data_IF_368856479211
#
_entry.id   IF_368856479211
#
_cell.length_a   1.000
_cell.length_b   1.000
_cell.length_c   1.000
_cell.angle_alpha   90.00
_cell.angle_beta   90.00
_cell.angle_gamma   90.00
#
_symmetry.space_group_name_H-M   'P 1'
#
loop_
_entity.id
_entity.type
_entity.pdbx_description
1 polymer ?
#
# COMPACT_ATOMS: atom_id res chain seq x y z
N UNK A 1 15.52 -72.11 14.68
CA UNK A 1 15.70 -71.20 13.61
C UNK A 1 15.18 -69.84 13.87
N UNK A 2 16.88 -69.30 14.25
CA UNK A 2 16.75 -67.89 14.01
C UNK A 2 17.03 -67.34 12.92
N UNK A 3 15.93 -66.17 12.36
CA UNK A 3 15.99 -66.19 10.80
C UNK A 3 17.11 -64.55 11.44
N UNK A 4 18.01 -64.24 10.55
CA UNK A 4 19.50 -63.26 10.54
C UNK A 4 18.93 -61.87 10.93
N UNK A 5 19.38 -61.15 11.15
CA UNK A 5 19.19 -59.25 11.52
C UNK A 5 19.89 -59.05 9.99
N UNK A 6 19.17 -58.56 9.28
CA UNK A 6 19.38 -57.56 8.12
C UNK A 6 20.32 -56.23 8.59
N UNK A 7 21.00 -55.88 8.39
CA UNK A 7 21.88 -54.70 8.73
C UNK A 7 21.08 -53.66 7.31
N UNK A 8 20.37 -52.66 8.22
CA UNK A 8 19.86 -51.51 7.34
C UNK A 8 20.90 -50.47 7.13
N UNK A 9 20.89 -49.88 6.33
CA UNK A 9 22.01 -48.66 5.88
C UNK A 9 21.98 -47.90 6.88
N UNK A 10 23.28 -47.19 6.68
CA UNK A 10 23.87 -45.65 8.23
C UNK A 10 22.31 -44.93 7.95
N UNK A 11 21.53 -44.05 6.75
CA UNK A 11 21.18 -43.41 6.78
C UNK A 11 19.60 -43.12 7.22
N UNK A 12 19.35 -44.44 7.57
CA UNK A 12 18.00 -44.90 9.00
C UNK A 12 18.52 -44.78 9.81
N UNK A 13 19.21 -45.05 10.39
CA UNK A 13 19.81 -44.48 12.00
C UNK A 13 19.88 -43.47 12.41
N UNK A 14 20.18 -42.39 11.52
CA UNK A 14 20.16 -41.06 11.68
C UNK A 14 18.39 -40.47 11.83
N UNK A 15 17.89 -41.15 11.47
CA UNK A 15 16.20 -40.71 10.84
C UNK A 15 16.02 -41.54 12.16
N UNK A 16 16.60 -42.39 12.83
CA UNK A 16 15.32 -42.95 14.45
C UNK A 16 16.10 -41.96 15.54
N UNK A 17 17.35 -41.89 15.65
CA UNK A 17 18.07 -40.95 16.53
C UNK A 17 17.67 -39.67 16.64
N UNK A 18 17.16 -38.74 15.83
CA UNK A 18 16.79 -37.37 15.76
C UNK A 18 14.53 -37.55 16.32
N UNK A 19 14.47 -38.75 15.76
CA UNK A 19 12.78 -39.07 16.48
C UNK A 19 12.21 -38.96 17.73
N UNK A 20 13.57 -39.77 19.05
CA UNK A 20 13.48 -40.21 19.88
C UNK A 20 13.64 -38.78 21.02
N UNK A 21 13.63 -37.82 20.63
CA UNK A 21 14.61 -36.69 21.85
C UNK A 21 13.56 -35.53 21.85
N UNK A 22 11.92 -35.64 21.63
CA UNK A 22 11.27 -34.58 22.13
C UNK A 22 10.18 -34.82 23.15
N UNK A 23 10.88 -35.25 24.16
CA UNK A 23 9.87 -35.17 25.41
C UNK A 23 10.26 -34.01 25.56
N UNK A 24 8.37 -33.30 26.23
CA UNK A 24 7.80 -32.36 26.65
C UNK A 24 8.89 -31.73 27.97
N UNK A 25 8.78 -30.71 27.27
CA UNK A 25 9.72 -29.80 28.48
C UNK A 25 8.13 -28.30 28.06
N UNK A 26 7.25 -27.92 28.46
CA UNK A 26 6.29 -27.06 28.82
C UNK A 26 7.05 -26.01 29.55
N UNK A 27 8.00 -25.46 28.51
CA UNK A 27 8.87 -24.34 29.34
C UNK A 27 7.15 -23.29 28.99
N UNK A 28 7.52 -22.48 30.01
CA UNK A 28 6.54 -21.37 30.53
C UNK A 28 7.22 -20.66 28.93
N UNK A 29 7.23 -20.28 28.29
CA UNK A 29 7.81 -18.91 27.48
C UNK A 29 7.42 -17.68 28.13
N UNK A 30 7.66 -17.28 29.26
CA UNK A 30 7.83 -15.99 29.41
C UNK A 30 7.85 -14.83 28.47
N UNK A 31 7.06 -14.68 28.03
CA UNK A 31 6.85 -13.25 27.18
C UNK A 31 7.87 -12.41 27.96
N UNK A 32 9.15 -12.00 27.32
CA UNK A 32 9.76 -10.98 27.98
C UNK A 32 9.12 -9.82 26.97
N UNK A 33 8.32 -8.87 28.06
CA UNK A 33 8.18 -7.46 27.29
C UNK A 33 7.65 -6.78 25.89
N UNK A 34 6.73 -7.21 25.68
CA UNK A 34 5.79 -7.09 24.58
C UNK A 34 5.58 -5.28 24.45
N UNK A 35 6.55 -4.97 23.74
CA UNK A 35 6.18 -3.07 23.85
C UNK A 35 4.83 -2.27 23.09
N UNK A 36 4.66 -2.30 24.52
CA UNK A 36 3.25 -1.30 24.39
C UNK A 36 2.09 -1.70 23.69
N UNK A 37 2.28 -2.48 22.73
CA UNK A 37 1.00 -3.47 22.19
C UNK A 37 -0.31 -3.63 23.04
N UNK A 38 -1.14 -2.77 22.86
CA UNK A 38 -2.41 -3.58 23.04
C UNK A 38 -2.92 -4.76 22.10
N UNK A 39 -2.89 -5.79 22.79
CA UNK A 39 -3.13 -6.77 22.09
C UNK A 39 -4.73 -6.99 22.38
N UNK A 40 -5.45 -6.29 23.64
CA UNK A 40 -7.16 -6.31 23.43
C UNK A 40 -7.71 -5.39 22.28
N UNK A 41 -7.39 -4.29 22.46
CA UNK A 41 -7.67 -3.67 20.85
C UNK A 41 -7.31 -4.55 19.63
N UNK A 42 -6.45 -5.06 19.63
CA UNK A 42 -5.95 -5.50 18.42
C UNK A 42 -6.93 -6.76 17.93
N UNK A 43 -7.45 -7.41 18.80
CA UNK A 43 -8.46 -8.22 18.86
C UNK A 43 -10.09 -7.73 18.82
N UNK A 44 -10.00 -6.38 19.02
CA UNK A 44 -10.95 -6.25 19.04
C UNK A 44 -11.53 -5.90 18.04
N UNK A 45 -10.62 -5.01 17.17
CA UNK A 45 -10.21 -4.46 16.21
C UNK A 45 -10.07 -5.64 14.65
N UNK A 46 -9.96 -6.74 15.03
CA UNK A 46 -9.92 -7.78 14.10
C UNK A 46 -11.27 -8.54 13.85
N UNK A 47 -11.92 -8.47 15.38
CA UNK A 47 -13.36 -9.30 15.57
C UNK A 47 -14.27 -7.92 14.42
N UNK A 48 -13.55 -6.67 14.52
CA UNK A 48 -15.03 -5.68 13.53
C UNK A 48 -14.58 -5.74 12.35
N UNK A 49 -14.11 -5.97 11.65
CA UNK A 49 -13.44 -5.95 10.25
C UNK A 49 -13.81 -7.35 9.74
N UNK A 50 -13.56 -8.47 10.72
CA UNK A 50 -13.93 -10.16 10.34
C UNK A 50 -15.87 -9.89 10.05
N UNK A 51 -16.76 -8.90 11.12
CA UNK A 51 -17.90 -9.30 10.94
C UNK A 51 -17.97 -8.44 10.41
N UNK A 52 -17.62 -7.12 9.62
CA UNK A 52 -17.90 -5.96 8.58
C UNK A 52 -17.44 -6.54 6.51
N UNK A 53 -16.54 -7.49 7.61
CA UNK A 53 -16.30 -9.05 6.11
C UNK A 53 -17.51 -9.57 5.82
N UNK A 54 -17.88 -10.57 6.45
CA UNK A 54 -18.60 -11.09 6.88
C UNK A 54 -20.79 -10.56 6.44
N UNK A 55 -20.41 -9.65 6.68
CA UNK A 55 -21.81 -9.11 6.48
C UNK A 55 -21.63 -7.48 5.26
N UNK A 56 -20.64 -8.09 4.69
CA UNK A 56 -20.72 -7.07 3.24
C UNK A 56 -20.47 -5.64 3.16
N UNK A 57 -20.67 -5.19 4.63
CA UNK A 57 -21.10 -3.27 4.96
C UNK A 57 -19.24 -3.09 4.81
N UNK A 58 -19.72 -2.19 3.48
CA UNK A 58 -18.52 -1.17 3.21
C UNK A 58 -18.46 -0.09 4.10
N UNK A 59 -20.00 0.10 4.71
CA UNK A 59 -19.83 1.06 5.62
C UNK A 59 -18.81 0.86 7.46
N UNK A 60 -19.27 -0.10 7.56
CA UNK A 60 -18.58 -0.95 8.86
C UNK A 60 -16.88 -0.67 8.63
N UNK A 61 -16.64 -1.59 7.36
CA UNK A 61 -15.28 -1.78 6.81
C UNK A 61 -14.73 -0.05 7.05
N UNK A 62 -15.06 0.95 6.45
CA UNK A 62 -14.54 2.30 6.28
C UNK A 62 -14.41 2.30 7.74
N UNK A 63 -15.29 2.41 8.63
CA UNK A 63 -15.30 2.72 10.04
C UNK A 63 -13.87 2.44 10.48
N UNK A 64 -13.62 1.10 10.58
CA UNK A 64 -12.74 0.04 10.41
C UNK A 64 -11.48 0.42 10.39
N UNK A 65 -11.57 1.34 9.28
CA UNK A 65 -10.01 1.44 8.43
C UNK A 65 -10.00 3.43 9.11
N UNK A 66 -10.84 4.15 9.64
CA UNK A 66 -10.73 5.50 9.76
C UNK A 66 -10.44 5.12 10.82
N UNK A 67 -10.74 4.86 11.90
CA UNK A 67 -10.11 4.35 13.59
C UNK A 67 -8.96 3.83 13.49
N UNK A 68 -8.46 4.19 15.25
CA UNK A 68 -7.10 3.69 15.19
C UNK A 68 -6.93 2.51 15.14
N UNK A 69 -5.55 2.16 14.56
CA UNK A 69 -4.67 1.40 14.50
C UNK A 69 -5.14 0.87 12.78
N UNK A 70 -6.08 1.55 12.22
CA UNK A 70 -6.23 1.04 10.98
C UNK A 70 -6.78 -0.16 10.27
N UNK A 71 -6.40 -0.81 9.96
CA UNK A 71 -6.86 -2.57 9.01
C UNK A 71 -5.45 -3.21 9.91
N UNK A 72 -4.92 -2.72 10.47
CA UNK A 72 -4.12 -4.07 11.11
C UNK A 72 -2.65 -4.22 9.96
N UNK A 73 -2.53 -4.92 9.26
CA UNK A 73 -1.93 -5.84 8.69
C UNK A 73 -2.48 -5.70 6.86
N UNK A 74 -1.59 -6.09 6.27
CA UNK A 74 -1.82 -6.13 4.60
C UNK A 74 -2.44 -7.26 4.21
N UNK A 75 -2.75 -8.24 5.10
CA UNK A 75 -4.21 -9.37 4.64
C UNK A 75 -5.40 -8.72 4.92
N UNK A 76 -5.75 -7.73 6.44
CA UNK A 76 -6.95 -7.56 5.95
C UNK A 76 -6.95 -6.61 4.80
N UNK A 77 -6.20 -5.33 4.52
CA UNK A 77 -6.03 -4.45 3.67
C UNK A 77 -6.09 -4.82 1.99
N UNK A 78 -5.38 -6.37 1.74
CA UNK A 78 -6.43 -6.98 0.50
C UNK A 78 -7.37 -7.38 0.08
N UNK A 79 -8.33 -7.84 1.54
CA UNK A 79 -10.00 -8.15 1.80
C UNK A 79 -10.42 -6.23 1.65
N UNK A 80 -10.35 -5.82 2.56
CA UNK A 80 -10.63 -4.43 2.14
C UNK A 80 -10.41 -3.31 1.48
N UNK A 81 -9.55 -3.11 1.06
CA UNK A 81 -9.11 -1.80 0.06
C UNK A 81 -10.47 -2.47 -1.24
N UNK A 82 -9.77 -3.09 -1.79
CA UNK A 82 -11.26 -3.55 -2.74
C UNK A 82 -12.57 -3.15 -2.90
N UNK A 83 -12.81 -3.94 -1.61
CA UNK A 83 -14.18 -2.90 -0.94
C UNK A 83 -14.45 -1.72 -1.16
N UNK A 84 -13.82 -1.54 -0.19
CA UNK A 84 -13.67 0.18 0.24
C UNK A 84 -13.53 1.17 -1.27
N UNK A 85 -12.72 0.99 -2.11
CA UNK A 85 -12.51 1.40 -3.24
C UNK A 85 -13.39 1.14 -4.33
N UNK A 86 -14.21 0.54 -3.88
CA UNK A 86 -15.41 -0.39 -5.14
C UNK A 86 -14.79 -0.72 -6.50
N UNK A 87 -13.68 -1.32 -6.09
CA UNK A 87 -13.63 -1.82 -7.42
C UNK A 87 -14.24 -3.65 -7.76
N UNK A 88 -14.60 -4.17 -8.51
CA UNK A 88 -14.96 -5.62 -8.78
C UNK A 88 -13.39 -6.18 -9.06
N UNK A 89 -12.83 -7.14 -7.94
CA UNK A 89 -12.05 -8.00 -8.55
C UNK A 89 -12.32 -8.97 -9.57
N UNK A 90 -13.31 -9.07 -10.12
CA UNK A 90 -13.63 -10.04 -11.02
C UNK A 90 -13.49 -9.23 -12.62
N UNK A 91 -13.29 -7.71 -12.67
CA UNK A 91 -13.21 -7.17 -14.09
C UNK A 91 -12.09 -7.52 -14.67
N UNK A 92 -12.40 -7.36 -15.95
CA UNK A 92 -11.35 -8.29 -16.46
C UNK A 92 -10.87 -6.25 -17.54
N UNK A 93 -9.86 -6.39 -17.40
CA UNK A 93 -9.34 -5.24 -18.48
C UNK A 93 -8.02 -5.47 -19.57
N UNK A 94 -8.19 -5.36 -21.03
CA UNK A 94 -7.08 -5.66 -21.42
C UNK A 94 -5.51 -5.10 -21.31
N UNK A 95 -4.49 -6.32 -21.40
CA UNK A 95 -3.46 -6.29 -21.25
C UNK A 95 -2.98 -5.51 -22.44
N UNK A 96 -2.40 -4.49 -22.06
CA UNK A 96 -1.35 -3.83 -23.60
C UNK A 96 -0.26 -4.82 -23.63
N UNK A 97 0.00 -4.75 -25.00
CA UNK A 97 1.75 -5.52 -25.43
C UNK A 97 3.09 -4.45 -24.82
N UNK A 98 4.03 -5.34 -24.06
CA UNK A 98 5.33 -4.10 -23.76
C UNK A 98 5.27 -3.05 -25.09
N UNK A 99 5.11 -3.65 -26.21
CA UNK A 99 5.75 -3.11 -27.83
C UNK A 99 4.68 -1.46 -27.66
N UNK A 100 3.19 -1.98 -27.43
CA UNK A 100 2.67 -0.57 -27.45
C UNK A 100 2.99 0.53 -25.96
N UNK A 101 3.38 -0.38 -24.76
CA UNK A 101 3.50 0.57 -23.95
C UNK A 101 5.19 1.24 -24.00
N UNK A 102 6.33 0.71 -24.57
CA UNK A 102 7.37 1.61 -24.60
C UNK A 102 6.69 2.76 -25.96
N UNK A 103 5.84 2.76 -27.01
CA UNK A 103 5.60 3.67 -28.10
C UNK A 103 4.97 4.99 -26.89
N UNK A 104 4.18 4.59 -25.56
CA UNK A 104 3.48 5.41 -24.96
C UNK A 104 4.53 6.84 -24.68
N UNK A 105 4.03 8.24 -24.75
CA UNK A 105 4.88 9.17 -24.65
C UNK A 105 4.97 9.47 -22.90
N UNK A 106 4.28 8.93 -22.00
CA UNK A 106 4.97 8.60 -20.83
C UNK A 106 5.95 7.44 -20.26
N UNK A 107 6.26 6.80 -21.01
CA UNK A 107 6.99 5.40 -21.18
C UNK A 107 8.03 5.79 -20.25
N UNK A 108 9.45 6.22 -20.60
CA UNK A 108 10.65 6.83 -20.54
C UNK A 108 10.57 7.37 -18.49
N UNK A 109 9.37 8.78 -18.67
CA UNK A 109 9.13 9.53 -17.40
C UNK A 109 8.98 8.42 -16.34
N UNK A 110 7.87 7.28 -17.23
CA UNK A 110 7.44 6.47 -15.37
C UNK A 110 8.28 5.79 -15.08
N UNK A 111 9.11 5.00 -16.12
CA UNK A 111 10.53 4.05 -16.25
C UNK A 111 11.24 5.00 -15.30
N UNK A 112 12.12 5.92 -15.95
CA UNK A 112 13.00 6.84 -14.51
C UNK A 112 12.51 7.27 -12.94
N UNK A 113 11.54 7.68 -13.05
CA UNK A 113 10.57 7.29 -11.71
C UNK A 113 10.33 6.19 -10.78
N UNK A 114 9.88 5.25 -11.94
CA UNK A 114 10.09 4.05 -10.67
C UNK A 114 11.58 3.58 -10.24
N UNK A 115 12.65 3.66 -11.74
CA UNK A 115 14.07 3.71 -11.05
C UNK A 115 14.34 4.14 -9.67
N UNK A 116 13.76 5.81 -9.55
CA UNK A 116 14.33 6.29 -8.10
C UNK A 116 13.72 5.96 -6.91
N UNK A 117 12.30 5.28 -7.01
CA UNK A 117 11.72 4.68 -6.14
C UNK A 117 11.95 3.52 -4.99
N UNK A 118 13.45 2.98 -5.71
CA UNK A 118 14.24 2.05 -5.19
C UNK A 118 14.00 2.13 -3.42
N UNK A 119 14.37 3.01 -2.81
CA UNK A 119 14.33 3.15 -1.19
C UNK A 119 12.71 2.72 -0.85
N UNK A 120 11.93 2.60 -1.61
CA UNK A 120 10.68 2.30 -1.18
C UNK A 120 10.19 0.72 -0.69
N UNK A 121 10.85 0.22 -1.38
CA UNK A 121 10.97 -1.64 -1.59
C UNK A 121 11.32 -2.22 -0.24
N UNK A 122 11.02 -3.06 1.05
CA UNK A 122 11.40 -3.13 2.19
C UNK A 122 12.88 -3.75 1.76
N UNK A 123 13.55 -3.74 2.59
CA UNK A 123 15.23 -3.78 2.48
C UNK A 123 15.72 -5.66 2.69
N UNK A 124 14.43 -6.04 2.72
CA UNK A 124 14.70 -7.92 3.28
C UNK A 124 14.28 -8.59 1.67
N UNK A 125 13.71 -7.96 0.23
CA UNK A 125 13.20 -8.09 -0.71
C UNK A 125 15.03 -7.97 -1.47
N UNK A 126 15.06 -9.55 -1.73
CA UNK A 126 16.05 -9.63 -3.21
C UNK A 126 16.22 -9.40 -4.04
N UNK A 127 17.26 -8.41 -4.84
CA UNK A 127 18.19 -7.57 -6.05
C UNK A 127 16.85 -7.89 -6.73
N UNK A 128 16.93 -9.05 -7.47
CA UNK A 128 16.34 -9.42 -8.84
C UNK A 128 14.48 -9.78 -7.95
N UNK A 129 13.99 -9.34 -7.05
CA UNK A 129 12.50 -9.88 -7.31
C UNK A 129 11.97 -7.91 -6.97
N UNK A 130 13.22 -6.99 -6.38
CA UNK A 130 12.73 -5.72 -6.60
C UNK A 130 12.77 -4.84 -7.57
N UNK A 131 13.55 -5.80 -8.94
CA UNK A 131 13.56 -5.44 -10.40
C UNK A 131 11.83 -5.76 -10.86
N UNK A 132 12.06 -7.00 -10.32
CA UNK A 132 10.44 -7.05 -10.93
C UNK A 132 9.37 -6.80 -10.51
N UNK A 133 9.47 -6.18 -9.11
CA UNK A 133 8.26 -5.64 -8.83
C UNK A 133 8.06 -3.73 -9.52
N UNK A 134 9.75 -3.37 -10.15
CA UNK A 134 9.55 -2.26 -10.88
C UNK A 134 9.09 -2.43 -12.10
N UNK A 135 9.25 -3.56 -12.77
CA UNK A 135 8.96 -3.75 -14.28
C UNK A 135 7.39 -3.80 -14.05
N UNK A 136 6.84 -4.70 -13.31
CA UNK A 136 4.99 -4.92 -12.94
C UNK A 136 4.54 -3.64 -12.05
N UNK A 137 5.30 -2.75 -11.33
CA UNK A 137 5.36 -1.08 -11.68
C UNK A 137 4.51 -0.28 -12.73
N UNK A 138 6.21 -0.22 -13.36
CA UNK A 138 5.73 0.41 -14.72
C UNK A 138 4.51 -0.24 -15.70
N UNK A 139 4.31 -1.30 -15.53
CA UNK A 139 3.20 -2.09 -16.17
C UNK A 139 1.76 -1.60 -15.73
N UNK A 140 1.25 -1.04 -14.53
CA UNK A 140 0.74 -1.16 -13.80
C UNK A 140 0.19 0.16 -14.67
N UNK A 141 1.11 0.67 -14.02
CA UNK A 141 1.48 2.55 -14.19
C UNK A 141 0.89 2.69 -15.35
N UNK A 142 1.49 2.25 -17.03
CA UNK A 142 1.25 2.30 -18.12
C UNK A 142 -0.11 2.04 -18.85
N UNK A 143 -0.77 0.49 -18.10
CA UNK A 143 -1.76 0.28 -18.22
C UNK A 143 -3.08 0.79 -18.07
N UNK A 144 -2.82 1.73 -16.64
CA UNK A 144 -4.03 2.80 -16.34
C UNK A 144 -3.80 3.89 -17.44
N UNK A 145 -2.75 4.29 -17.43
CA UNK A 145 -2.68 5.92 -18.85
C UNK A 145 -3.40 5.67 -20.02
N UNK A 146 -2.74 3.77 -20.37
CA UNK A 146 -3.36 3.54 -21.86
C UNK A 146 -4.62 2.95 -21.93
N UNK A 147 -5.20 2.98 -20.39
CA UNK A 147 -6.87 2.95 -20.69
C UNK A 147 -7.49 4.06 -20.54
N UNK A 148 -7.09 5.33 -19.61
CA UNK A 148 -7.24 6.44 -19.88
C UNK A 148 -6.57 7.24 -20.50
N UNK A 149 -6.97 7.48 -21.71
CA UNK A 149 -5.99 8.87 -22.65
C UNK A 149 -5.79 10.06 -22.11
N UNK A 150 -7.37 10.32 -21.17
CA UNK A 150 -7.28 12.15 -20.65
C UNK A 150 -6.81 12.18 -19.46
N UNK A 151 -5.69 11.14 -18.99
CA UNK A 151 -5.07 11.17 -17.79
C UNK A 151 -3.64 11.80 -18.02
N UNK A 152 -2.93 12.62 -17.70
CA UNK A 152 -1.13 13.37 -17.34
C UNK A 152 -0.61 12.72 -16.68
N UNK A 153 -0.23 12.24 -16.87
CA UNK A 153 0.88 11.33 -15.58
C UNK A 153 1.90 12.63 -15.01
N UNK A 154 1.76 12.38 -14.02
CA UNK A 154 2.72 13.52 -13.00
C UNK A 154 3.59 12.98 -12.02
N UNK A 155 4.59 13.34 -11.73
CA UNK A 155 6.28 12.84 -10.58
C UNK A 155 5.38 12.53 -9.90
N UNK A 156 5.40 11.80 -8.67
CA UNK A 156 5.05 11.17 -7.57
C UNK A 156 3.59 10.14 -7.95
N UNK A 157 3.16 10.09 -9.29
CA UNK A 157 2.02 8.98 -9.25
C UNK A 157 2.51 7.95 -8.84
N UNK A 158 3.97 7.10 -9.09
CA UNK A 158 4.56 5.93 -8.96
C UNK A 158 4.47 5.75 -7.30
N UNK A 159 4.59 6.78 -6.69
CA UNK A 159 4.65 6.48 -4.81
C UNK A 159 3.21 6.09 -4.20
N UNK A 160 2.09 6.24 -5.12
CA UNK A 160 0.88 5.58 -4.46
C UNK A 160 0.66 4.52 -5.37
N UNK A 161 1.11 4.00 -6.19
CA UNK A 161 0.83 3.10 -7.25
C UNK A 161 1.95 1.73 -6.72
N UNK A 162 3.16 2.29 -5.96
CA UNK A 162 3.74 1.66 -5.52
C UNK A 162 3.34 0.57 -4.45
N UNK A 163 2.56 1.74 -3.27
CA UNK A 163 2.09 1.31 -2.13
C UNK A 163 1.24 0.33 -2.26
N UNK A 164 -0.09 0.79 -3.44
CA UNK A 164 -0.77 -0.20 -3.62
C UNK A 164 -0.65 -1.59 -4.16
N UNK A 165 0.92 -1.55 -5.21
CA UNK A 165 1.39 -2.97 -5.78
C UNK A 165 1.63 -3.62 -4.53
N UNK A 166 2.42 -3.02 -3.60
CA UNK A 166 3.24 -4.29 -2.34
C UNK A 166 2.00 -4.85 -1.64
N UNK A 167 0.69 -4.33 -1.63
CA UNK A 167 -0.41 -4.41 -0.90
C UNK A 167 -1.59 -5.65 -1.44
N UNK A 168 -1.80 -4.84 -2.80
CA UNK A 168 -2.61 -5.62 -3.57
C UNK A 168 -2.18 -6.66 -4.56
N UNK A 169 -0.70 -6.41 -4.70
CA UNK A 169 0.32 -7.02 -6.32
C UNK A 169 -0.69 -6.06 -7.58
N UNK A 170 -0.34 -6.91 -8.46
CA UNK A 170 -0.49 -5.88 -9.72
C UNK A 170 -1.46 -6.03 -10.80
N UNK A 171 -2.63 -7.20 -10.46
CA UNK A 171 -4.13 -7.05 -10.95
C UNK A 171 -5.30 -6.54 -10.02
N UNK A 172 -5.10 -6.79 -9.04
CA UNK A 172 -6.08 -5.73 -8.14
C UNK A 172 -5.57 -4.82 -7.78
N UNK A 173 -4.78 -4.57 -7.81
CA UNK A 173 -3.44 -3.17 -7.50
C UNK A 173 -3.93 -2.42 -8.69
N UNK A 174 -3.84 -2.59 -10.35
CA UNK A 174 -4.64 -2.13 -11.29
C UNK A 174 -5.55 -1.76 -11.12
N UNK A 175 -6.86 -2.32 -10.52
CA UNK A 175 -8.09 -2.14 -10.40
C UNK A 175 -8.25 -1.19 -9.97
N UNK A 176 -7.86 -0.85 -8.71
CA UNK A 176 -7.88 -0.15 -7.45
C UNK A 176 -7.48 1.34 -8.01
N UNK A 177 -6.23 1.33 -8.57
CA UNK A 177 -5.64 2.61 -9.10
C UNK A 177 -6.35 3.01 -10.29
N UNK A 178 -6.63 2.42 -11.41
CA UNK A 178 -7.27 2.97 -11.96
C UNK A 178 -8.35 3.73 -11.68
N UNK A 179 -9.54 3.06 -10.93
CA UNK A 179 -10.77 3.86 -9.97
C UNK A 179 -9.88 5.28 -9.68
N UNK A 180 -9.02 4.94 -8.32
CA UNK A 180 -8.07 6.06 -8.17
C UNK A 180 -7.86 7.11 -9.04
N UNK A 181 -7.11 6.84 -9.99
CA UNK A 181 -6.80 8.10 -10.95
C UNK A 181 -8.29 8.71 -11.62
N UNK A 182 -9.27 7.45 -11.89
CA UNK A 182 -10.85 8.60 -12.29
C UNK A 182 -11.72 8.92 -11.31
N UNK A 183 -11.30 9.15 -9.79
CA UNK A 183 -11.68 9.85 -9.11
C UNK A 183 -10.42 10.57 -8.12
N UNK A 184 -10.43 9.75 -6.50
CA UNK A 184 -9.47 10.96 -5.59
C UNK A 184 -8.01 11.62 -6.71
N UNK A 185 -7.47 10.94 -7.75
CA UNK A 185 -6.39 11.23 -8.02
C UNK A 185 -6.80 12.07 -9.75
N UNK A 186 -8.20 12.20 -9.88
CA UNK A 186 -8.17 12.72 -10.69
C UNK A 186 -7.75 14.23 -11.30
N UNK A 187 -7.91 15.21 -10.17
CA UNK A 187 -7.34 16.43 -10.78
C UNK A 187 -6.17 16.72 -10.52
N UNK A 188 -5.22 15.73 -10.22
CA UNK A 188 -3.60 15.64 -9.86
C UNK A 188 -3.16 15.22 -11.69
N UNK A 189 -3.91 14.72 -12.29
CA UNK A 189 -3.54 14.07 -13.57
C UNK A 189 -4.32 14.53 -14.58
N UNK A 190 -4.67 16.42 -14.29
CA UNK A 190 -5.17 17.21 -15.21
C UNK A 190 -3.55 17.94 -16.08
N UNK A 191 -3.72 18.13 -17.16
CA UNK A 191 -2.68 18.71 -18.05
C UNK A 191 -2.16 19.57 -17.49
N UNK A 192 -2.85 20.36 -16.24
CA UNK A 192 -1.87 21.63 -15.83
C UNK A 192 -2.54 20.99 -14.14
N UNK A 193 -1.61 21.76 -13.56
CA UNK A 193 -1.77 22.03 -11.89
C UNK A 193 -2.56 23.16 -11.69
N UNK A 194 -3.17 23.59 -12.17
CA UNK A 194 -4.33 24.55 -11.92
C UNK A 194 -5.30 24.45 -10.88
N UNK A 195 -5.78 22.96 -10.87
CA UNK A 195 -6.79 22.39 -10.19
C UNK A 195 -6.55 22.14 -8.71
N UNK A 196 -5.30 21.63 -8.93
CA UNK A 196 -4.38 21.27 -7.91
C UNK A 196 -3.71 22.00 -6.69
N UNK A 197 -3.32 23.03 -7.59
CA UNK A 197 -2.46 24.55 -6.89
C UNK A 197 -4.40 25.14 -5.77
N UNK A 198 -5.19 25.04 -6.51
CA UNK A 198 -6.26 25.61 -6.05
C UNK A 198 -7.12 24.76 -4.55
N UNK A 199 -6.88 23.66 -4.82
CA UNK A 199 -7.01 22.62 -3.60
C UNK A 199 -5.88 23.34 -2.75
N UNK A 200 -4.85 22.60 -2.86
CA UNK A 200 -3.98 23.71 -2.27
C UNK A 200 -4.29 24.51 -1.01
N UNK A 201 -4.79 26.02 -2.25
CA UNK A 201 -4.59 27.01 -1.24
C UNK A 201 -6.22 26.86 0.02
N UNK A 202 -7.15 25.94 0.14
CA UNK A 202 -7.33 25.68 1.28
C UNK A 202 -6.88 25.28 2.31
N UNK A 203 -5.56 24.66 2.27
CA UNK A 203 -4.71 24.82 3.18
C UNK A 203 -4.39 25.67 4.34
N UNK A 204 -4.30 27.26 4.22
CA UNK A 204 -4.05 28.24 4.39
C UNK A 204 -5.58 28.51 5.39
N UNK A 205 -6.77 28.55 4.58
CA UNK A 205 -7.52 28.76 5.83
C UNK A 205 -7.72 28.15 6.88
N UNK A 206 -7.35 26.62 6.65
CA UNK A 206 -7.45 25.17 7.86
C UNK A 206 -6.65 25.73 8.77
N UNK A 207 -4.81 26.22 8.08
CA UNK A 207 -4.23 26.54 9.41
C UNK A 207 -4.48 28.04 10.28
N UNK A 208 -5.08 28.90 9.35
CA UNK A 208 -5.51 30.04 10.17
C UNK A 208 -6.89 29.53 11.33
N UNK A 209 -7.61 28.53 11.09
CA UNK A 209 -8.56 27.86 11.69
C UNK A 209 -8.23 27.64 13.43
N UNK A 210 -6.79 26.94 13.05
CA UNK A 210 -5.97 25.92 14.42
C UNK A 210 -5.09 27.23 14.66
N UNK A 211 -4.52 27.77 14.01
CA UNK A 211 -3.58 29.00 14.07
C UNK A 211 -2.99 30.06 13.32
N UNK A 212 -4.12 31.45 13.68
CA UNK A 212 -3.55 32.28 13.07
C UNK A 212 -2.41 33.20 13.41
N UNK A 213 -1.71 32.89 13.91
CA UNK A 213 -0.19 33.32 14.08
C UNK A 213 0.54 32.67 13.28
N UNK A 214 0.61 31.01 13.18
CA UNK A 214 1.29 30.72 11.89
C UNK A 214 0.71 30.89 10.58
N UNK A 215 -0.49 30.72 10.71
CA UNK A 215 -0.88 31.57 9.36
C UNK A 215 -0.24 33.03 8.41
N UNK A 216 -0.18 33.91 9.96
CA UNK A 216 0.01 35.28 9.62
C UNK A 216 1.18 35.04 9.23
N UNK A 217 2.45 34.49 9.79
CA UNK A 217 3.50 34.27 9.49
C UNK A 217 4.03 33.56 8.26
N UNK A 218 3.29 32.58 7.89
CA UNK A 218 3.50 32.49 6.48
C UNK A 218 2.92 32.81 5.22
N UNK A 219 2.17 33.69 5.48
CA UNK A 219 1.51 34.79 4.41
C UNK A 219 2.57 35.91 4.37
N UNK A 220 2.78 36.39 5.10
CA UNK A 220 4.25 37.53 5.56
C UNK A 220 5.29 36.98 4.76
N UNK A 221 5.82 35.80 5.00
CA UNK A 221 6.93 35.15 4.51
C UNK A 221 7.25 34.72 2.91
N UNK A 222 5.71 34.83 2.55
CA UNK A 222 5.32 34.62 0.72
C UNK A 222 5.55 32.95 0.39
N UNK A 223 5.54 31.99 1.52
CA UNK A 223 5.44 30.37 1.31
C UNK A 223 5.13 30.20 0.40
N UNK A 224 3.80 30.57 0.24
CA UNK A 224 2.73 30.05 -0.83
C UNK A 224 2.39 28.58 -0.49
N UNK A 225 1.70 27.97 -1.53
CA UNK A 225 1.03 26.30 -0.93
C UNK A 225 1.93 25.09 -1.61
N UNK A 226 3.17 25.52 -1.92
CA UNK A 226 4.58 24.74 -2.88
C UNK A 226 4.80 23.62 -2.19
N UNK A 227 4.83 23.97 -0.75
CA UNK A 227 5.79 22.85 0.11
C UNK A 227 4.84 21.69 0.48
N UNK A 228 3.39 21.80 0.70
CA UNK A 228 2.26 20.88 0.88
C UNK A 228 1.82 20.34 -0.59
N UNK A 229 2.72 20.61 -1.55
CA UNK A 229 2.08 19.77 -2.88
C UNK A 229 2.62 18.31 -3.08
N UNK A 230 3.54 18.20 -2.49
CA UNK A 230 4.56 16.78 -2.36
C UNK A 230 3.49 15.52 -1.43
N UNK A 231 3.30 16.22 -0.50
CA UNK A 231 2.24 15.65 0.41
C UNK A 231 1.26 15.00 0.05
N UNK A 232 0.19 15.93 -1.08
CA UNK A 232 -0.63 15.68 -1.49
C UNK A 232 -0.94 14.80 -2.25
N UNK A 233 0.52 15.23 -3.41
CA UNK A 233 -0.03 14.58 -4.43
C UNK A 233 0.26 12.62 -4.53
N UNK A 234 1.26 12.81 -3.72
CA UNK A 234 1.85 11.59 -3.20
C UNK A 234 1.28 10.60 -2.11
N UNK A 235 0.52 11.08 -1.47
CA UNK A 235 -0.63 10.61 -0.26
C UNK A 235 0.66 10.50 1.19
N UNK A 236 1.39 11.26 0.61
CA UNK A 236 2.30 11.29 2.11
C UNK A 236 3.70 10.52 1.55
N UNK A 237 3.35 9.56 0.90
CA UNK A 237 4.28 8.26 0.87
C UNK A 237 5.53 8.73 0.10
N UNK A 238 5.71 9.99 -0.41
CA UNK A 238 7.36 10.52 -0.72
C UNK A 238 8.31 10.58 0.44
N UNK A 239 7.07 11.42 1.48
CA UNK A 239 7.81 11.95 2.99
C UNK A 239 8.00 10.93 4.02
N UNK A 240 6.86 10.25 3.85
CA UNK A 240 6.99 9.61 5.00
C UNK A 240 8.19 8.34 4.83
N UNK A 241 9.13 7.64 5.64
CA UNK A 241 10.24 6.70 5.52
C UNK A 241 9.57 5.22 5.89
N UNK A 242 9.02 5.34 7.03
CA UNK A 242 7.85 4.33 7.27
C UNK A 242 6.88 3.85 7.03
N UNK A 243 6.90 2.17 6.22
CA UNK A 243 5.67 1.72 5.52
C UNK A 243 4.47 1.55 5.97
N UNK A 244 4.94 1.30 7.69
CA UNK A 244 3.74 0.86 8.13
C UNK A 244 2.42 2.15 8.36
N UNK A 245 2.96 3.36 8.58
CA UNK A 245 2.68 4.62 8.65
C UNK A 245 1.77 5.18 7.51
N UNK A 246 2.41 4.99 6.29
CA UNK A 246 2.07 5.37 5.11
C UNK A 246 0.84 4.22 4.48
N UNK A 247 1.24 2.69 4.88
CA UNK A 247 -0.19 2.09 4.39
C UNK A 247 -1.63 2.37 5.34
N UNK A 248 -1.33 2.56 6.80
CA UNK A 248 -2.00 3.06 7.20
C UNK A 248 -3.51 4.15 6.86
N UNK A 249 -1.96 5.57 6.71
CA UNK A 249 -2.34 6.61 5.70
C UNK A 249 -3.62 6.45 4.83
N UNK A 250 -3.00 5.09 4.17
CA UNK A 250 -4.05 4.84 2.81
C UNK A 250 -5.50 4.20 3.22
N UNK A 251 -5.61 3.45 4.72
CA UNK A 251 -6.62 2.79 4.94
C UNK A 251 -7.12 4.20 5.62
N UNK A 252 -6.63 5.45 5.76
CA UNK A 252 -7.81 6.50 6.07
C UNK A 252 -8.10 6.91 4.62
N UNK A 253 -7.52 7.20 4.02
CA UNK A 253 -7.86 7.95 2.25
C UNK A 253 -8.61 7.36 1.14
N UNK A 254 -8.59 6.09 1.83
CA UNK A 254 -9.73 4.75 0.86
C UNK A 254 -10.54 5.45 1.54
N UNK A 255 -10.84 5.09 2.71
CA UNK A 255 -12.15 5.01 3.51
C UNK A 255 -12.90 6.57 3.60
N UNK A 256 -12.44 7.51 3.06
CA UNK A 256 -12.19 8.94 3.18
C UNK A 256 -13.25 9.53 2.20
N UNK A 257 -13.51 10.97 2.01
CA UNK A 257 -14.50 11.36 1.27
C UNK A 257 -13.49 11.70 -0.23
N UNK A 258 -13.44 11.51 -1.45
CA UNK A 258 -12.63 11.39 -2.42
C UNK A 258 -11.74 13.19 -2.83
N UNK A 259 -12.26 13.90 -1.95
CA UNK A 259 -11.10 15.13 -1.68
C UNK A 259 -10.13 15.39 -0.45
N UNK A 260 -9.94 13.96 -0.24
CA UNK A 260 -9.13 13.63 1.27
C UNK A 260 -7.95 13.56 0.81
#
# INVERSE_FOLDING_TARGET
>A
MVAPEEDLPEHERAYQSEAETTEDKDAEVKYENDDGVDWALVSRKRRLIERALADGSTVGLKMAAVEEGGLICDDYRRLVWPRIGGVNVYETSPRPSFADIEQHAYYQQVVLDVKRSLKRFPPSIAEGQRIALQDRLVFMIMRVLMKNPELHYYQGYHDICVTILLVLGEEVGFLLVDRLSCSNLRRFMDKTMAQTADMLEHIYPLIGHESPELRDFLDRAQVGIMFCLSWVITWFGHVLADYDTVVRLFDLFLASHPWM
#
